data_IF_401101227149
#
_entry.id   IF_401101227149
#
_cell.length_a   1.000
_cell.length_b   1.000
_cell.length_c   1.000
_cell.angle_alpha   90.00
_cell.angle_beta   90.00
_cell.angle_gamma   90.00
#
_symmetry.space_group_name_H-M   'P 1'
#
loop_
_entity.id
_entity.type
_entity.pdbx_description
1 polymer ?
#
# COMPACT_ATOMS: atom_id res chain seq x y z
N UNK A 1 -3.27 -14.39 8.87
CA UNK A 1 -2.54 -13.51 10.14
C UNK A 1 -2.65 -12.21 9.60
N UNK A 2 -2.50 -11.54 9.98
CA UNK A 2 -2.64 -10.03 10.13
C UNK A 2 -1.19 -9.84 11.02
N UNK A 3 -0.69 -8.52 9.69
CA UNK A 3 0.72 -8.18 9.88
C UNK A 3 0.36 -6.74 9.80
N UNK A 4 1.24 -6.27 10.95
CA UNK A 4 1.55 -4.68 11.11
C UNK A 4 3.08 -4.41 10.60
N UNK A 5 3.31 -3.60 9.91
CA UNK A 5 4.13 -2.94 9.41
C UNK A 5 4.39 -0.70 9.53
N UNK A 6 5.49 -0.80 9.83
CA UNK A 6 5.37 0.64 10.03
C UNK A 6 7.09 1.19 9.93
N UNK A 7 7.72 0.42 9.08
CA UNK A 7 9.21 0.48 8.34
C UNK A 7 8.83 1.91 8.19
N UNK A 8 9.49 3.03 8.01
CA UNK A 8 11.33 2.73 9.31
C UNK A 8 11.21 3.38 10.87
N UNK A 9 10.14 3.67 11.03
CA UNK A 9 9.98 4.27 12.39
C UNK A 9 10.04 2.91 13.23
N UNK A 10 9.85 1.84 12.87
CA UNK A 10 9.79 0.87 13.92
C UNK A 10 10.80 -0.80 13.18
N UNK A 11 11.10 -1.67 13.58
CA UNK A 11 11.53 -2.36 13.16
C UNK A 11 10.55 -3.49 12.55
N UNK A 12 10.99 -3.96 11.65
CA UNK A 12 9.98 -5.05 10.73
C UNK A 12 9.58 -6.42 11.51
N UNK A 13 8.13 -6.86 11.79
CA UNK A 13 8.23 -7.81 12.27
C UNK A 13 8.59 -8.61 11.99
N UNK A 14 8.70 -9.90 12.87
CA UNK A 14 9.44 -11.07 13.03
C UNK A 14 8.21 -12.52 12.04
N UNK A 15 8.23 -12.78 11.45
CA UNK A 15 6.97 -13.80 11.00
C UNK A 15 7.84 -15.12 10.79
N UNK A 16 6.22 -16.03 11.28
CA UNK A 16 6.72 -17.53 10.80
C UNK A 16 6.87 -17.75 9.75
N UNK A 17 7.25 -19.22 9.19
CA UNK A 17 7.58 -19.34 7.80
C UNK A 17 5.93 -19.55 7.17
N UNK A 18 5.99 -19.11 6.11
CA UNK A 18 5.36 -19.25 4.77
C UNK A 18 4.78 -20.57 4.84
N UNK A 19 3.54 -20.80 4.81
CA UNK A 19 2.64 -22.04 4.81
C UNK A 19 1.36 -21.72 3.44
N UNK A 20 0.78 -22.67 3.00
CA UNK A 20 0.41 -22.56 1.74
C UNK A 20 -1.27 -22.27 2.19
N UNK A 21 -1.39 -22.84 4.05
CA UNK A 21 -2.70 -22.59 4.03
C UNK A 21 -3.27 -21.27 4.56
N UNK A 22 -2.14 -20.22 4.84
CA UNK A 22 -2.30 -19.19 5.85
C UNK A 22 -2.22 -17.77 5.14
N UNK A 23 -3.62 -17.18 4.84
CA UNK A 23 -3.45 -16.12 3.95
C UNK A 23 -2.94 -15.13 5.00
N UNK A 24 -2.38 -14.18 4.16
CA UNK A 24 -1.54 -13.10 5.06
C UNK A 24 -1.44 -11.78 4.59
N UNK A 25 -2.32 -10.98 5.58
CA UNK A 25 -2.81 -9.61 5.27
C UNK A 25 -1.61 -8.99 5.77
N UNK A 26 -0.81 -7.41 4.87
CA UNK A 26 -0.16 -6.56 5.72
C UNK A 26 -1.10 -5.59 5.88
N UNK A 27 -1.17 -4.72 6.83
CA UNK A 27 -0.75 -3.60 7.21
C UNK A 27 0.60 -2.94 6.92
N UNK A 28 0.00 -2.14 6.09
CA UNK A 28 1.83 -1.04 6.11
C UNK A 28 1.66 0.24 6.18
N UNK A 29 2.26 1.08 6.54
CA UNK A 29 2.20 2.79 6.51
C UNK A 29 2.48 2.67 5.28
N UNK A 30 3.29 2.37 4.30
CA UNK A 30 3.96 2.79 2.54
C UNK A 30 4.20 1.73 2.03
N UNK A 31 3.78 2.11 0.95
CA UNK A 31 4.02 1.17 -0.18
C UNK A 31 5.31 0.52 -0.44
N UNK A 32 6.41 1.04 0.29
CA UNK A 32 7.62 0.93 0.07
C UNK A 32 7.77 -0.72 0.82
N UNK A 33 7.47 -1.06 1.58
CA UNK A 33 7.09 -2.15 2.12
C UNK A 33 6.78 -3.44 0.99
N UNK A 34 6.43 -3.34 -0.08
CA UNK A 34 6.45 -4.25 -1.24
C UNK A 34 7.23 -5.36 -1.36
N UNK A 35 8.74 -5.25 -1.63
CA UNK A 35 9.22 -6.18 -2.20
C UNK A 35 9.49 -6.78 -0.78
N UNK A 36 9.66 -6.57 0.50
CA UNK A 36 9.44 -6.95 2.05
C UNK A 36 8.36 -8.00 1.73
N UNK A 37 7.13 -7.74 1.50
CA UNK A 37 5.73 -8.65 1.58
C UNK A 37 6.06 -9.65 0.67
N UNK A 38 5.93 -9.94 -0.51
CA UNK A 38 6.53 -10.44 -1.45
C UNK A 38 7.38 -11.54 -1.30
N UNK A 39 8.80 -11.31 -0.54
CA UNK A 39 9.62 -12.24 0.00
C UNK A 39 8.63 -12.86 1.32
N UNK A 40 8.28 -12.61 1.92
CA UNK A 40 7.58 -12.86 3.11
C UNK A 40 6.04 -13.64 2.73
N UNK A 41 5.94 -13.88 1.32
CA UNK A 41 4.58 -14.24 0.88
C UNK A 41 3.11 -14.05 1.44
N UNK A 42 3.23 -12.60 1.36
CA UNK A 42 2.06 -12.03 1.70
C UNK A 42 1.07 -11.83 0.61
N UNK A 43 -0.14 -11.98 0.83
CA UNK A 43 -1.01 -12.16 -0.57
C UNK A 43 -1.59 -10.82 -0.34
N UNK A 44 -2.18 -10.20 0.18
CA UNK A 44 -3.20 -8.87 0.10
C UNK A 44 -1.92 -7.94 0.80
N UNK A 45 -1.46 -6.76 0.66
CA UNK A 45 -0.90 -5.51 1.40
C UNK A 45 -1.78 -4.41 0.92
N UNK A 46 -2.58 -3.47 2.04
CA UNK A 46 -2.71 -2.30 2.49
C UNK A 46 -2.03 -1.20 2.93
N UNK A 47 -2.07 -0.35 1.41
CA UNK A 47 -0.87 0.83 2.15
C UNK A 47 -1.02 2.00 2.03
N UNK A 48 -0.82 3.10 2.43
CA UNK A 48 -1.11 4.82 2.69
C UNK A 48 0.12 5.19 2.00
N UNK A 49 -0.01 6.42 3.29
CA UNK A 49 1.32 7.80 3.13
C UNK A 49 1.38 8.23 1.99
N UNK A 50 1.61 7.69 1.07
CA UNK A 50 1.29 8.86 -0.36
C UNK A 50 0.72 10.04 -0.72
N UNK A 51 -0.43 9.80 -0.30
CA UNK A 51 -1.61 10.38 -0.30
C UNK A 51 -2.04 11.19 -1.56
N UNK A 52 -1.72 9.87 -2.23
CA UNK A 52 -2.12 9.75 -4.11
C UNK A 52 -0.99 10.93 -4.62
N UNK A 53 0.14 11.03 -4.35
CA UNK A 53 0.90 12.30 -4.60
C UNK A 53 0.49 13.78 -4.31
N UNK A 54 -0.82 13.56 -3.95
CA UNK A 54 -1.62 15.34 -3.53
C UNK A 54 -1.54 16.18 -5.02
N UNK A 55 -0.97 16.43 -5.88
CA UNK A 55 -0.58 16.63 -7.10
C UNK A 55 -0.59 15.68 -8.31
N UNK A 56 -1.67 15.66 -8.97
CA UNK A 56 -1.44 15.35 -10.39
C UNK A 56 -1.74 15.83 -11.55
N UNK A 57 -1.30 15.95 -12.23
CA UNK A 57 -1.15 16.35 -14.19
C UNK A 57 -2.33 15.63 -14.50
N UNK A 58 -3.29 16.21 -15.27
CA UNK A 58 -3.88 15.75 -16.39
C UNK A 58 -3.29 14.83 -17.28
N UNK A 59 -3.04 13.30 -17.53
CA UNK A 59 -2.15 12.34 -18.35
C UNK A 59 -1.47 12.16 -18.24
N UNK A 60 -0.40 12.81 -17.10
CA UNK A 60 0.75 12.31 -16.69
C UNK A 60 0.49 11.21 -15.29
N UNK A 61 -0.03 11.72 -14.00
CA UNK A 61 -0.67 11.36 -13.12
C UNK A 61 0.24 11.94 -11.87
N UNK A 62 0.52 11.91 -11.12
CA UNK A 62 1.38 12.41 -10.16
C UNK A 62 2.42 12.55 -10.27
N UNK A 63 2.88 13.77 -9.83
CA UNK A 63 4.51 14.34 -9.95
C UNK A 63 4.86 14.08 -8.67
N UNK A 64 4.48 13.79 -7.50
CA UNK A 64 5.46 13.86 -6.27
C UNK A 64 4.78 12.61 -5.47
N UNK A 65 5.75 12.02 -5.03
CA UNK A 65 5.21 10.54 -4.34
C UNK A 65 5.91 10.92 -2.83
N UNK A 66 6.00 10.82 -1.72
CA UNK A 66 6.89 10.37 -0.56
C UNK A 66 7.07 8.82 -0.57
N UNK A 67 7.49 8.33 -1.20
CA UNK A 67 8.01 7.09 -1.43
C UNK A 67 9.46 7.06 -2.26
N UNK A 68 10.23 5.32 -1.87
CA UNK A 68 11.17 5.27 -2.23
C UNK A 68 11.08 4.78 -4.22
N UNK A 69 9.78 4.64 -4.04
CA UNK A 69 9.66 4.35 -5.76
C UNK A 69 9.01 5.31 -6.07
N UNK A 70 9.29 6.85 -5.65
CA UNK A 70 8.61 8.11 -6.29
C UNK A 70 7.13 7.88 -6.34
N UNK A 71 6.40 8.39 -8.07
CA UNK A 71 5.23 8.37 -7.59
C UNK A 71 4.67 6.87 -8.41
N UNK A 72 5.37 6.04 -8.72
CA UNK A 72 4.88 5.01 -8.66
C UNK A 72 3.84 3.61 -8.69
N UNK A 73 3.83 4.09 -6.94
CA UNK A 73 2.72 3.59 -6.42
C UNK A 73 1.98 4.38 -5.33
N UNK A 74 1.41 5.66 -6.06
CA UNK A 74 1.42 6.90 -5.29
C UNK A 74 -0.38 6.73 -5.21
N UNK A 75 -1.26 5.72 -5.70
CA UNK A 75 -2.47 5.12 -5.08
C UNK A 75 -3.16 4.68 -6.45
N UNK A 76 -3.97 3.53 -6.35
CA UNK A 76 -4.61 2.33 -6.65
C UNK A 76 -3.92 1.12 -6.06
N UNK A 77 -4.10 -0.38 -7.12
CA UNK A 77 -4.09 -1.65 -7.06
C UNK A 77 -3.08 -2.07 -8.15
N UNK A 78 -2.19 -2.91 -7.30
CA UNK A 78 -0.84 -3.12 -7.70
C UNK A 78 -0.30 -4.74 -7.94
N UNK A 79 -0.03 -5.45 -8.52
CA UNK A 79 -0.01 -6.97 -8.14
C UNK A 79 1.55 -7.08 -8.46
N UNK A 80 2.18 -7.51 -7.73
CA UNK A 80 3.53 -8.02 -7.53
C UNK A 80 3.84 -9.46 -7.05
N UNK A 81 3.39 -10.58 -7.82
CA UNK A 81 3.28 -11.75 -7.03
C UNK A 81 3.97 -12.39 -6.35
N UNK A 82 3.67 -12.65 -4.88
CA UNK A 82 2.58 -13.04 -5.10
C UNK A 82 1.13 -11.99 -4.44
N UNK A 83 1.81 -10.76 -4.15
CA UNK A 83 1.31 -9.73 -3.45
C UNK A 83 0.47 -8.91 -4.15
N UNK A 84 -0.68 -8.76 -3.56
CA UNK A 84 -2.08 -7.87 -4.70
C UNK A 84 -1.86 -6.72 -3.34
N UNK A 85 -1.53 -5.19 -3.84
CA UNK A 85 -1.07 -4.15 -3.13
C UNK A 85 -2.30 -3.54 -3.13
N UNK A 86 -2.71 -2.51 -2.40
CA UNK A 86 -3.86 -2.00 -2.27
C UNK A 86 -3.48 -0.48 -1.77
N UNK A 87 -3.10 0.85 -2.43
CA UNK A 87 -2.26 1.79 -1.91
C UNK A 87 -3.33 3.45 -1.78
N UNK A 88 -4.49 3.41 -0.66
CA UNK A 88 -5.42 4.58 -0.67
C UNK A 88 -4.78 5.89 -0.65
N UNK A 89 -5.30 6.52 -1.38
CA UNK A 89 -4.86 8.42 -0.87
C UNK A 89 -5.74 8.99 0.22
N UNK A 90 -6.58 8.04 1.16
CA UNK A 90 -6.48 8.72 2.47
C UNK A 90 -7.14 9.86 2.28
N UNK A 91 -7.97 10.05 3.55
CA UNK A 91 -9.05 11.28 3.61
C UNK A 91 -8.50 12.51 4.21
N UNK A 92 -7.09 12.50 4.62
CA UNK A 92 -5.94 13.71 4.93
C UNK A 92 -5.10 13.88 4.17
N UNK A 93 -4.00 15.05 4.78
CA UNK A 93 -2.95 14.78 3.64
C UNK A 93 -1.40 15.86 4.52
N UNK A 94 -0.63 15.87 4.41
CA UNK A 94 0.03 16.74 5.10
C UNK A 94 -0.06 18.05 4.88
N UNK A 95 -0.84 18.69 3.79
CA UNK A 95 -0.80 19.64 3.06
C UNK A 95 -2.33 19.84 2.95
N UNK A 96 -2.91 20.91 3.55
CA UNK A 96 -4.80 21.04 2.91
C UNK A 96 -5.26 21.01 1.70
N UNK A 97 -3.88 21.08 0.53
CA UNK A 97 -4.22 20.79 -0.99
C UNK A 97 -3.76 20.04 -1.39
N UNK A 98 -5.16 19.37 -2.11
CA UNK A 98 -5.12 18.16 -3.63
C UNK A 98 -5.51 19.02 -4.44
N UNK A 99 -4.84 18.79 -5.65
CA UNK A 99 -5.05 18.75 -6.91
C UNK A 99 -5.04 18.20 -7.47
N UNK A 100 -6.36 17.73 -7.99
CA UNK A 100 -7.22 16.15 -9.01
C UNK A 100 -6.72 15.57 -8.72
N UNK A 101 -6.34 15.21 -6.95
CA UNK A 101 -6.08 14.26 -5.97
C UNK A 101 -7.40 13.94 -4.77
N UNK A 102 -8.65 13.92 -5.09
CA UNK A 102 -9.65 13.32 -4.04
C UNK A 102 -9.42 12.52 -3.19
N UNK A 103 -9.92 12.76 -1.63
CA UNK A 103 -9.96 11.94 -0.92
C UNK A 103 -10.52 10.64 -1.40
N UNK A 104 -10.25 9.51 -0.51
CA UNK A 104 -11.19 8.40 -0.86
C UNK A 104 -10.45 7.59 0.61
N UNK A 105 -11.99 6.75 0.60
CA UNK A 105 -12.07 5.77 1.66
C UNK A 105 -12.16 4.44 0.78
N UNK A 106 -11.68 3.56 1.14
CA UNK A 106 -12.03 2.38 0.34
C UNK A 106 -12.42 1.14 1.20
N UNK A 107 -13.24 0.61 0.16
CA UNK A 107 -13.75 -0.51 1.26
C UNK A 107 -13.45 -2.01 0.26
N UNK A 108 -12.87 -2.36 1.15
CA UNK A 108 -12.03 -3.98 0.71
C UNK A 108 -13.07 -4.85 1.36
N UNK A 109 -13.57 -6.22 0.38
CA UNK A 109 -14.57 -7.24 0.63
C UNK A 109 -13.31 -8.43 0.29
N UNK A 110 -13.13 -9.51 1.36
CA UNK A 110 -12.43 -10.81 1.14
C UNK A 110 -13.31 -11.84 1.29
N UNK A 111 -13.00 -12.41 0.46
CA UNK A 111 -14.15 -14.00 -0.22
C UNK A 111 -13.65 -14.81 -0.13
N UNK A 112 -13.74 -16.04 0.81
CA UNK A 112 -12.89 -17.48 0.15
C UNK A 112 -13.31 -17.97 -0.75
N UNK A 113 -12.50 -18.12 -1.71
CA UNK A 113 -12.65 -18.87 -3.26
C UNK A 113 -14.18 -20.07 -2.90
N UNK A 114 -14.56 -20.00 -4.12
CA UNK A 114 -15.82 -21.18 -3.64
C UNK A 114 -15.60 -22.34 -4.63
#
# INVERSE_FOLDING_TARGET
LLIGNEYPWFDRPRLPAADEQTFRLLLSHSPDQIWWARRHQVQLMLAGHTHGGQGRLPLIGPILGPSFHGSRFAAGDFFKSPTTMHVSRGLSGTHLIRIHCRPELSLITLRLPQ
#
